data_IF_413018912533
#
_entry.id   IF_413018912533
#
_cell.length_a   1.000
_cell.length_b   1.000
_cell.length_c   1.000
_cell.angle_alpha   90.00
_cell.angle_beta   90.00
_cell.angle_gamma   90.00
#
_symmetry.space_group_name_H-M   'P 1'
#
loop_
_entity.id
_entity.type
_entity.pdbx_description
1 polymer ?
#
# COMPACT_ATOMS: atom_id res chain seq x y z
N UNK A 1 24.68 14.03 -18.34
CA UNK A 1 23.62 12.75 -18.94
C UNK A 1 23.12 11.94 -17.57
N UNK A 2 23.55 11.33 -16.63
CA UNK A 2 23.55 10.18 -15.68
C UNK A 2 22.21 10.79 -14.59
N UNK A 3 22.47 12.30 -14.36
CA UNK A 3 21.50 12.87 -13.11
C UNK A 3 20.39 13.24 -13.97
N UNK A 4 19.80 13.31 -14.76
CA UNK A 4 18.89 13.26 -15.94
C UNK A 4 18.14 11.68 -15.84
N UNK A 5 18.77 10.89 -16.38
CA UNK A 5 18.16 9.21 -16.59
C UNK A 5 17.57 9.26 -14.79
N UNK A 6 18.28 9.54 -14.23
CA UNK A 6 17.95 9.03 -12.64
C UNK A 6 16.46 9.75 -12.25
N UNK A 7 16.78 11.21 -12.37
CA UNK A 7 15.57 11.79 -12.56
C UNK A 7 14.29 11.81 -13.27
N UNK A 8 14.97 11.11 -14.63
CA UNK A 8 13.23 10.50 -15.41
C UNK A 8 13.30 9.19 -15.29
N UNK A 9 13.69 8.83 -14.53
CA UNK A 9 13.35 7.06 -13.90
C UNK A 9 12.72 7.03 -12.51
N UNK A 10 12.93 8.03 -11.90
CA UNK A 10 12.15 7.93 -10.55
C UNK A 10 10.34 8.88 -10.63
N UNK A 11 10.73 9.74 -11.77
CA UNK A 11 9.00 10.39 -12.25
C UNK A 11 8.24 9.27 -12.98
N UNK A 12 8.64 8.23 -13.66
CA UNK A 12 8.40 7.31 -14.28
C UNK A 12 7.87 6.42 -13.07
N UNK A 13 8.70 6.31 -12.51
CA UNK A 13 8.38 5.50 -10.82
C UNK A 13 7.15 5.90 -10.24
N UNK A 14 7.30 7.11 -10.27
CA UNK A 14 6.38 7.77 -9.48
C UNK A 14 4.78 7.56 -10.08
N UNK A 15 4.86 8.05 -11.37
CA UNK A 15 3.40 7.66 -11.94
C UNK A 15 3.27 6.28 -12.80
N UNK A 16 4.00 5.42 -12.51
CA UNK A 16 3.67 3.61 -12.03
C UNK A 16 2.80 3.19 -11.26
N UNK A 17 3.48 4.05 -9.90
CA UNK A 17 2.90 3.66 -8.61
C UNK A 17 1.79 4.94 -8.20
N UNK A 18 1.07 5.75 -9.25
CA UNK A 18 0.03 6.53 -9.43
C UNK A 18 -1.27 5.38 -9.62
N UNK A 19 -0.74 4.81 -10.44
CA UNK A 19 -1.78 4.10 -10.80
C UNK A 19 -1.64 2.65 -10.21
N UNK A 20 -0.97 2.62 -9.13
CA UNK A 20 -1.60 1.09 -8.57
C UNK A 20 -3.07 1.30 -7.69
N UNK A 21 -3.56 -0.27 -7.70
CA UNK A 21 -4.43 0.09 -6.77
C UNK A 21 -4.04 -0.38 -5.55
N UNK A 22 -4.98 0.04 -4.39
CA UNK A 22 -4.62 0.05 -2.89
C UNK A 22 -4.35 -1.09 -2.53
N UNK A 23 -4.25 -2.19 -2.89
CA UNK A 23 -3.64 -3.60 -2.89
C UNK A 23 -2.47 -3.66 -3.34
N UNK A 24 -2.14 -3.08 -3.83
CA UNK A 24 -0.96 -2.88 -5.16
C UNK A 24 0.45 -2.11 -3.87
N UNK A 25 -0.40 -0.94 -4.12
CA UNK A 25 0.51 0.32 -3.30
C UNK A 25 0.83 -0.80 -1.73
N UNK A 26 -0.40 -1.34 -1.15
CA UNK A 26 -0.27 -1.59 0.20
C UNK A 26 0.95 -3.61 0.20
N UNK A 27 0.86 -3.69 -0.85
CA UNK A 27 1.49 -5.22 -0.84
C UNK A 27 3.43 -4.51 -1.41
N UNK A 28 3.53 -3.90 -2.26
CA UNK A 28 4.73 -3.29 -2.31
C UNK A 28 5.50 -1.94 -1.33
N UNK A 29 4.45 -1.55 -0.92
CA UNK A 29 5.29 -1.28 0.81
C UNK A 29 5.37 -2.09 1.88
N UNK A 30 4.33 -2.84 1.97
CA UNK A 30 4.43 -4.34 3.17
C UNK A 30 5.74 -5.11 2.54
N UNK A 31 6.48 -5.34 0.53
CA UNK A 31 7.28 -6.11 0.77
C UNK A 31 8.80 -5.19 0.70
N UNK A 32 8.77 -3.86 0.24
CA UNK A 32 9.75 -3.40 0.75
C UNK A 32 10.08 -2.84 2.52
N UNK A 33 9.03 -2.81 2.93
CA UNK A 33 9.36 -2.76 4.83
C UNK A 33 9.85 -4.43 4.86
N UNK A 34 9.40 -5.45 4.58
CA UNK A 34 8.99 -6.94 5.04
C UNK A 34 10.87 -7.56 4.47
N UNK A 35 10.38 -6.87 3.48
CA UNK A 35 12.09 -7.27 2.86
C UNK A 35 13.39 -6.79 3.58
N UNK A 36 13.51 -5.51 3.55
CA UNK A 36 14.08 -4.73 4.65
C UNK A 36 14.71 -5.33 5.67
N UNK A 37 13.35 -5.67 6.47
CA UNK A 37 13.22 -6.00 8.41
C UNK A 37 13.90 -7.69 7.97
N UNK A 38 13.33 -8.13 7.45
CA UNK A 38 13.98 -9.56 6.78
C UNK A 38 15.83 -9.79 6.35
N UNK A 39 16.14 -8.81 5.73
CA UNK A 39 17.49 -8.88 5.31
C UNK A 39 18.45 -8.32 6.48
N UNK A 40 17.82 -7.72 7.19
CA UNK A 40 18.72 -7.08 8.36
C UNK A 40 18.71 -8.19 9.47
N UNK A 41 17.45 -8.79 10.06
CA UNK A 41 17.21 -9.90 10.51
C UNK A 41 18.23 -11.03 10.31
N UNK A 42 17.93 -11.48 8.61
CA UNK A 42 18.49 -12.83 8.47
C UNK A 42 20.50 -12.37 8.28
N UNK A 43 20.79 -10.85 8.31
CA UNK A 43 22.27 -10.51 7.90
C UNK A 43 22.67 -11.22 9.49
N UNK A 44 22.15 -11.30 10.84
CA UNK A 44 22.28 -11.39 12.00
C UNK A 44 22.92 -12.60 11.85
N UNK A 45 22.60 -13.96 10.83
CA UNK A 45 22.58 -15.48 10.91
C UNK A 45 23.07 -15.38 10.09
N UNK A 46 23.75 -14.75 8.86
CA UNK A 46 24.62 -15.10 7.84
C UNK A 46 23.60 -15.41 6.79
N UNK A 47 21.89 -15.26 6.46
CA UNK A 47 21.19 -15.30 5.77
C UNK A 47 20.31 -14.24 5.19
N UNK A 48 20.86 -13.26 4.80
CA UNK A 48 20.52 -12.20 4.81
C UNK A 48 19.24 -12.22 3.43
N UNK A 49 19.79 -13.01 2.32
CA UNK A 49 18.92 -13.05 1.29
C UNK A 49 17.88 -14.18 1.77
N UNK A 50 17.85 -14.95 2.35
CA UNK A 50 16.84 -15.38 2.53
C UNK A 50 15.40 -15.13 3.70
N UNK A 51 16.30 -14.06 4.77
CA UNK A 51 15.47 -13.40 5.21
C UNK A 51 14.85 -12.35 4.63
N UNK A 52 15.36 -11.98 3.58
CA UNK A 52 14.65 -10.58 2.91
C UNK A 52 13.78 -11.39 1.95
N UNK A 53 14.17 -13.03 1.35
CA UNK A 53 13.01 -13.08 0.49
C UNK A 53 11.86 -13.48 1.30
N UNK A 54 11.80 -14.18 2.69
CA UNK A 54 10.72 -14.54 3.21
C UNK A 54 10.00 -13.25 4.18
N UNK A 55 10.80 -12.04 4.42
CA UNK A 55 9.83 -11.31 4.80
C UNK A 55 9.48 -10.29 3.50
N UNK A 56 10.00 -10.65 2.47
CA UNK A 56 9.61 -9.60 1.49
C UNK A 56 7.90 -10.71 0.50
N UNK A 57 7.87 -11.37 0.85
CA UNK A 57 6.98 -12.51 0.76
C UNK A 57 6.26 -12.32 1.79
N UNK A 58 6.42 -12.32 2.91
CA UNK A 58 5.33 -11.76 4.24
C UNK A 58 4.64 -10.74 4.01
N UNK A 59 5.20 -9.57 3.62
CA UNK A 59 4.75 -8.36 3.55
C UNK A 59 4.26 -7.81 2.16
N UNK A 60 4.65 -8.70 1.77
CA UNK A 60 4.12 -8.55 0.38
C UNK A 60 2.42 -9.23 0.32
N UNK A 61 2.19 -10.12 0.93
CA UNK A 61 1.14 -10.91 1.29
C UNK A 61 0.36 -10.17 2.04
N UNK A 62 0.62 -9.90 3.49
CA UNK A 62 0.07 -9.11 4.75
C UNK A 62 -0.43 -7.72 4.39
N UNK A 63 0.57 -7.08 2.98
CA UNK A 63 -0.13 -5.82 2.49
C UNK A 63 -0.84 -6.14 1.35
N UNK A 64 -1.10 -6.85 0.62
CA UNK A 64 -2.14 -7.16 -0.33
C UNK A 64 -3.10 -7.03 0.47
N UNK A 65 -3.39 -8.11 1.10
CA UNK A 65 -4.62 -8.38 1.86
C UNK A 65 -5.02 -7.13 2.85
N UNK A 66 -4.47 -6.48 3.34
CA UNK A 66 -4.58 -4.61 3.78
C UNK A 66 -5.53 -4.03 3.17
N UNK A 67 -4.34 -4.35 2.28
CA UNK A 67 -5.08 -3.25 0.46
C UNK A 67 -6.12 -3.82 0.16
N UNK A 68 -6.40 -4.81 0.19
CA UNK A 68 -7.72 -5.23 -0.29
C UNK A 68 -8.80 -4.91 0.30
N UNK A 69 -8.47 -5.22 1.90
CA UNK A 69 -9.55 -4.93 2.92
C UNK A 69 -9.72 -3.11 3.12
N UNK A 70 -9.33 -2.30 2.39
CA UNK A 70 -9.23 -0.62 2.18
C UNK A 70 -10.11 -1.10 2.02
N UNK A 71 -11.57 -0.71 2.28
CA UNK A 71 -13.16 -0.22 2.23
C UNK A 71 -12.58 1.54 1.73
N UNK A 72 -13.63 1.27 0.45
CA UNK A 72 -14.14 2.62 0.45
C UNK A 72 -15.30 2.94 0.95
N UNK A 73 -15.87 3.89 1.62
CA UNK A 73 -16.79 4.16 2.10
C UNK A 73 -18.15 5.23 1.32
N UNK A 74 -19.49 4.91 1.11
CA UNK A 74 -20.07 6.20 0.72
C UNK A 74 -21.24 6.79 1.18
N UNK A 75 -21.87 8.22 0.77
CA UNK A 75 -22.53 8.81 1.63
C UNK A 75 -23.61 8.38 0.37
N UNK A 76 -24.44 7.80 0.99
CA UNK A 76 -26.12 6.96 0.31
C UNK A 76 -27.08 8.53 0.16
N UNK A 77 -27.15 9.73 0.90
CA UNK A 77 -27.55 10.62 0.78
C UNK A 77 -26.79 11.72 -0.38
N UNK A 78 -25.97 12.43 -0.42
CA UNK A 78 -25.06 13.02 -1.06
C UNK A 78 -24.15 12.67 -1.90
N UNK A 79 -23.97 10.92 -2.13
CA UNK A 79 -23.49 10.53 -3.30
C UNK A 79 -21.70 10.50 -3.07
N UNK A 80 -21.40 11.19 -1.98
CA UNK A 80 -19.45 11.66 -2.43
C UNK A 80 -18.92 10.39 -1.86
N UNK A 81 -17.99 9.58 -1.98
CA UNK A 81 -16.82 8.45 -1.56
C UNK A 81 -15.89 9.27 -0.52
N UNK A 82 -15.90 8.95 0.85
CA UNK A 82 -14.97 9.01 1.95
C UNK A 82 -13.84 7.72 2.23
N UNK A 83 -12.84 7.88 2.31
CA UNK A 83 -11.71 6.96 3.42
C UNK A 83 -12.25 6.47 4.55
N UNK A 84 -11.95 5.13 4.56
CA UNK A 84 -12.03 4.46 5.69
C UNK A 84 -11.75 5.21 7.00
N UNK A 85 -11.11 6.12 7.15
CA UNK A 85 -11.31 7.13 8.74
C UNK A 85 -12.53 7.88 8.92
N UNK A 86 -13.38 7.85 8.06
CA UNK A 86 -14.65 8.87 8.18
C UNK A 86 -15.53 7.92 8.46
N UNK A 87 -16.33 7.95 10.15
CA UNK A 87 -17.44 6.90 9.86
C UNK A 87 -18.59 7.88 9.57
N UNK A 88 -19.00 9.00 9.60
CA UNK A 88 -20.00 9.97 9.25
C UNK A 88 -19.62 10.97 8.53
N UNK A 89 -20.97 11.64 7.56
CA UNK A 89 -20.95 12.02 6.36
C UNK A 89 -20.58 13.75 7.21
N UNK A 90 -19.74 14.67 6.80
CA UNK A 90 -19.35 16.25 7.63
C UNK A 90 -20.14 16.87 7.27
N UNK A 91 -21.12 16.76 6.16
CA UNK A 91 -22.10 17.51 5.74
C UNK A 91 -23.13 17.03 6.27
N UNK A 92 -23.76 15.89 6.58
CA UNK A 92 -25.00 15.30 6.74
C UNK A 92 -25.39 14.27 8.27
N UNK A 93 -24.30 14.13 8.55
CA UNK A 93 -24.06 13.58 10.05
C UNK A 93 -24.28 12.05 9.82
N UNK A 94 -24.62 11.91 8.50
CA UNK A 94 -25.33 9.85 8.17
C UNK A 94 -24.07 9.04 8.18
N UNK A 95 -24.36 8.04 8.66
CA UNK A 95 -23.49 6.80 8.75
C UNK A 95 -22.92 6.52 7.36
N UNK A 96 -21.40 6.74 6.82
CA UNK A 96 -21.29 6.04 5.05
C UNK A 96 -21.09 4.45 5.65
N UNK A 97 -21.71 4.00 4.03
CA UNK A 97 -22.09 2.55 3.67
C UNK A 97 -20.68 2.48 3.76
N UNK A 98 -20.79 1.50 4.06
CA UNK A 98 -18.92 0.27 2.97
C UNK A 98 -19.65 -0.18 1.77
N UNK A 99 -18.28 0.65 0.65
CA UNK A 99 -18.91 -0.17 -0.73
C UNK A 99 -18.39 -2.22 -0.57
N UNK A 100 -19.17 -2.55 0.12
CA UNK A 100 -18.56 -4.23 -0.02
C UNK A 100 -18.39 -4.59 -1.66
N UNK A 101 -16.56 -4.86 -1.80
CA UNK A 101 -16.48 -5.38 -3.23
C UNK A 101 -17.57 -6.55 -3.93
#
# INVERSE_FOLDING_TARGET
MKKYTVVVLLLLLVVAVAGCTSTQKGAGIGTLIGAGAGAIIGHQSGHAAEGALIGGAAGAAGGALVGDSMDTKFCPVCGKQFGSDVQYCPADGTELKVIQK
#
